data_IF_386766403315
#
_entry.id   IF_386766403315
#
_cell.length_a   1.000
_cell.length_b   1.000
_cell.length_c   1.000
_cell.angle_alpha   90.00
_cell.angle_beta   90.00
_cell.angle_gamma   90.00
#
_symmetry.space_group_name_H-M   'P 1'
#
loop_
_entity.id
_entity.type
_entity.pdbx_description
1 polymer ?
#
# COMPACT_ATOMS: atom_id res chain seq x y z
N UNK A 1 29.15 43.98 14.71
CA UNK A 1 28.70 44.42 13.37
C UNK A 1 28.26 43.55 12.83
N UNK A 2 26.14 43.96 13.63
CA UNK A 2 25.75 43.08 12.72
C UNK A 2 24.60 43.23 11.48
N UNK A 3 24.98 43.00 10.55
CA UNK A 3 23.78 43.46 9.45
C UNK A 3 23.21 41.94 8.89
N UNK A 4 22.21 42.02 8.74
CA UNK A 4 20.72 41.99 8.15
C UNK A 4 20.96 42.33 6.89
N UNK A 5 20.76 41.08 6.24
CA UNK A 5 20.11 40.73 5.10
C UNK A 5 19.01 39.89 5.00
N UNK A 6 17.99 39.28 5.28
CA UNK A 6 16.95 38.69 5.22
C UNK A 6 15.72 39.05 6.13
N UNK A 7 15.48 40.26 5.73
CA UNK A 7 13.93 40.32 6.86
C UNK A 7 13.34 41.81 6.61
N UNK A 8 13.18 41.89 4.94
CA UNK A 8 12.39 42.51 4.56
C UNK A 8 11.76 42.32 3.16
N UNK A 9 11.17 41.13 2.93
CA UNK A 9 10.09 40.78 2.08
C UNK A 9 8.82 40.23 2.38
N UNK A 10 8.63 40.37 3.92
CA UNK A 10 7.18 39.38 3.96
C UNK A 10 6.10 40.38 4.72
N UNK A 11 6.16 41.48 4.42
CA UNK A 11 5.19 42.42 5.05
C UNK A 11 4.27 43.60 4.01
N UNK A 12 5.18 43.44 2.78
CA UNK A 12 4.56 43.82 1.64
C UNK A 12 3.61 42.98 0.69
N UNK A 13 2.95 42.32 1.11
CA UNK A 13 2.40 41.47 -0.13
C UNK A 13 0.69 40.97 0.88
N UNK A 14 0.58 41.41 1.74
CA UNK A 14 -0.44 40.98 3.10
C UNK A 14 -1.67 42.42 2.89
N UNK A 15 -1.64 43.47 1.91
CA UNK A 15 -2.71 44.46 2.10
C UNK A 15 -3.36 44.29 0.59
N UNK A 16 -3.14 43.57 -0.18
CA UNK A 16 -3.42 43.72 -1.38
C UNK A 16 -4.07 42.84 -2.42
N UNK A 17 -4.31 41.80 -1.61
CA UNK A 17 -5.66 40.28 -1.60
C UNK A 17 -6.14 40.30 -0.41
N UNK A 18 -6.94 42.05 -1.09
CA UNK A 18 -8.17 42.29 -1.27
C UNK A 18 -8.79 41.47 -1.40
N UNK A 19 -9.86 41.04 -0.34
CA UNK A 19 -11.65 41.26 -0.51
C UNK A 19 -11.97 40.08 -1.32
N UNK A 20 -11.51 39.27 -1.02
CA UNK A 20 -12.51 37.54 -1.96
C UNK A 20 -13.05 37.06 -1.24
N UNK A 21 -12.86 36.64 0.80
CA UNK A 21 -12.88 35.53 0.94
C UNK A 21 -14.00 36.24 2.21
N UNK A 22 -14.61 36.96 2.77
CA UNK A 22 -15.25 37.05 3.00
C UNK A 22 -17.24 37.56 3.02
N UNK A 23 -17.60 36.99 1.13
CA UNK A 23 -18.66 37.23 1.22
C UNK A 23 -19.78 36.09 0.24
N UNK A 24 -19.51 34.81 0.75
CA UNK A 24 -19.74 33.54 0.30
C UNK A 24 -20.83 33.23 1.60
N UNK A 25 -20.86 33.67 2.83
CA UNK A 25 -21.82 33.36 4.15
C UNK A 25 -22.94 34.51 3.64
N UNK A 26 -23.89 34.35 2.93
CA UNK A 26 -25.10 34.58 2.54
C UNK A 26 -26.01 34.72 1.21
N UNK A 27 -26.06 33.28 0.77
CA UNK A 27 -27.29 33.24 -0.03
C UNK A 27 -27.46 31.55 0.12
N UNK A 28 -28.42 31.74 1.13
CA UNK A 28 -29.64 30.97 1.12
C UNK A 28 -30.57 31.87 1.72
N UNK A 29 -31.21 32.97 0.87
CA UNK A 29 -32.35 33.84 1.19
C UNK A 29 -32.88 32.78 0.69
N UNK A 30 -33.81 31.51 1.46
CA UNK A 30 -35.11 30.80 0.73
C UNK A 30 -36.06 31.66 1.79
N UNK A 31 -36.31 32.56 1.10
CA UNK A 31 -37.54 33.35 1.22
C UNK A 31 -38.50 32.50 0.56
N UNK A 32 -39.00 31.04 0.94
CA UNK A 32 -39.66 30.51 0.22
C UNK A 32 -40.98 29.61 0.96
N UNK A 33 -42.17 30.13 1.41
CA UNK A 33 -43.17 29.62 2.15
C UNK A 33 -42.82 28.28 2.26
N UNK A 34 -42.56 27.81 3.54
CA UNK A 34 -42.45 25.99 3.88
C UNK A 34 -43.86 25.57 3.57
N UNK A 35 -44.32 25.13 3.03
CA UNK A 35 -44.91 23.93 3.13
C UNK A 35 -44.65 23.29 4.43
N UNK A 36 -45.68 22.86 5.12
CA UNK A 36 -45.70 22.09 6.02
C UNK A 36 -45.60 20.94 6.17
N UNK A 37 -44.65 20.32 5.71
CA UNK A 37 -44.41 19.16 4.85
C UNK A 37 -44.09 18.29 5.94
N UNK A 38 -44.83 17.64 6.65
CA UNK A 38 -45.09 16.52 7.60
C UNK A 38 -44.55 15.44 6.92
N UNK A 39 -42.86 15.03 7.38
CA UNK A 39 -42.68 13.98 7.01
C UNK A 39 -42.41 12.56 8.14
N UNK A 40 -43.17 11.28 7.12
CA UNK A 40 -43.04 10.23 7.85
C UNK A 40 -41.92 9.42 7.71
N UNK A 41 -41.81 8.22 8.65
CA UNK A 41 -40.67 7.24 8.27
C UNK A 41 -40.83 6.09 8.56
N UNK A 42 -41.27 5.01 7.27
CA UNK A 42 -41.69 4.20 6.80
C UNK A 42 -40.71 2.88 6.41
N UNK A 43 -41.13 1.56 6.55
CA UNK A 43 -40.83 0.51 5.83
C UNK A 43 -40.15 0.97 4.35
N UNK A 44 -41.54 0.75 3.47
CA UNK A 44 -41.62 0.78 2.40
C UNK A 44 -42.53 2.83 1.74
N UNK A 45 -42.68 2.59 0.69
CA UNK A 45 -43.14 4.37 -0.03
C UNK A 45 -44.63 3.25 -0.24
N UNK A 46 -45.34 4.14 -0.04
CA UNK A 46 -46.62 3.56 -0.82
C UNK A 46 -47.16 3.17 -2.13
N UNK A 47 -47.73 2.16 -2.19
CA UNK A 47 -48.24 1.61 -3.04
C UNK A 47 -49.09 2.45 -4.52
N UNK A 48 -49.49 3.69 -4.58
CA UNK A 48 -50.38 5.18 -5.05
C UNK A 48 -49.20 5.09 -6.18
N UNK A 49 -49.85 5.09 -7.16
CA UNK A 49 -49.29 5.53 -8.62
C UNK A 49 -48.50 6.87 -8.52
N UNK A 50 -48.26 7.87 -7.97
CA UNK A 50 -47.82 9.20 -7.43
C UNK A 50 -46.57 9.09 -6.97
N UNK A 51 -46.55 7.81 -6.10
CA UNK A 51 -45.13 8.04 -4.87
C UNK A 51 -44.17 7.07 -5.44
N UNK A 52 -43.11 7.56 -6.13
CA UNK A 52 -42.25 6.80 -6.40
C UNK A 52 -40.83 7.21 -5.34
N UNK A 53 -39.97 6.30 -5.19
CA UNK A 53 -38.55 6.59 -4.66
C UNK A 53 -37.59 7.64 -5.64
N UNK A 54 -37.72 8.75 -5.33
CA UNK A 54 -36.93 9.90 -6.03
C UNK A 54 -35.42 10.23 -5.55
N UNK A 55 -35.38 10.10 -4.68
CA UNK A 55 -34.33 10.39 -3.58
C UNK A 55 -33.27 9.28 -2.63
N UNK A 56 -32.19 8.96 -3.01
CA UNK A 56 -31.18 8.19 -1.76
C UNK A 56 -30.67 8.78 -1.21
N UNK A 57 -31.05 8.48 0.60
CA UNK A 57 -29.84 9.71 1.84
C UNK A 57 -29.33 8.18 2.44
N UNK A 58 -28.06 8.29 3.04
CA UNK A 58 -27.46 7.70 4.13
C UNK A 58 -27.12 8.33 5.21
N UNK A 59 -27.49 7.63 6.01
CA UNK A 59 -27.47 7.81 7.49
C UNK A 59 -26.82 6.75 8.48
N UNK A 60 -26.33 7.81 9.19
CA UNK A 60 -25.47 7.30 10.92
C UNK A 60 -26.82 6.61 11.70
N UNK A 61 -26.96 5.41 11.90
CA UNK A 61 -28.04 4.41 12.61
C UNK A 61 -28.08 5.33 13.85
N UNK A 62 -26.88 5.92 14.62
CA UNK A 62 -27.32 6.30 15.71
C UNK A 62 -27.53 8.05 15.67
N UNK A 63 -28.16 8.82 14.98
CA UNK A 63 -28.51 9.96 14.66
C UNK A 63 -29.60 10.25 15.16
N UNK A 64 -30.07 11.12 15.23
CA UNK A 64 -31.63 11.59 15.47
C UNK A 64 -32.16 11.89 14.37
N UNK A 65 -33.76 11.27 14.41
CA UNK A 65 -34.21 12.20 13.26
C UNK A 65 -35.03 13.08 13.12
N UNK A 66 -34.91 13.82 12.51
CA UNK A 66 -34.96 15.25 12.45
C UNK A 66 -37.09 15.30 12.75
N UNK A 67 -37.06 16.23 13.82
CA UNK A 67 -37.86 16.71 14.61
C UNK A 67 -39.44 16.74 14.38
N UNK A 68 -39.72 17.26 12.67
CA UNK A 68 -40.39 17.34 11.61
C UNK A 68 -40.85 16.33 10.68
N UNK A 69 -40.31 14.46 11.07
CA UNK A 69 -40.21 13.47 10.98
C UNK A 69 -41.26 12.61 11.78
N UNK A 70 -42.51 12.59 11.56
CA UNK A 70 -43.38 11.52 12.50
C UNK A 70 -43.05 9.96 12.24
N UNK A 71 -43.13 8.81 13.01
CA UNK A 71 -42.97 7.74 13.43
C UNK A 71 -44.31 7.11 13.45
N UNK A 72 -44.99 6.76 12.39
CA UNK A 72 -45.72 5.77 12.69
C UNK A 72 -46.36 3.84 13.13
N UNK A 73 -45.55 4.34 14.26
CA UNK A 73 -45.58 2.22 14.93
C UNK A 73 -46.27 2.02 15.91
N UNK A 74 -46.98 1.02 15.78
CA UNK A 74 -48.04 0.10 16.37
C UNK A 74 -47.37 0.23 18.02
N UNK A 75 -45.79 0.40 18.47
CA UNK A 75 -45.47 -0.30 19.98
C UNK A 75 -45.21 1.51 20.26
N UNK A 76 -45.73 1.94 21.56
CA UNK A 76 -45.37 3.56 22.12
C UNK A 76 -44.04 3.10 22.78
N UNK A 77 -43.14 3.92 21.87
CA UNK A 77 -41.56 3.85 22.76
C UNK A 77 -40.95 5.25 22.00
N UNK A 78 -40.51 5.95 22.83
CA UNK A 78 -39.61 7.21 22.45
C UNK A 78 -38.79 6.46 21.44
N UNK A 79 -38.84 6.76 20.71
CA UNK A 79 -37.93 6.86 19.30
C UNK A 79 -37.02 8.07 19.10
N UNK A 80 -36.13 8.21 19.37
CA UNK A 80 -35.33 8.90 18.94
C UNK A 80 -34.15 8.87 17.84
N UNK A 81 -34.10 7.95 17.66
CA UNK A 81 -32.65 7.92 16.36
C UNK A 81 -33.56 6.47 15.20
N UNK A 82 -32.56 6.80 14.21
CA UNK A 82 -32.87 5.86 13.08
C UNK A 82 -32.85 4.44 13.38
N UNK A 83 -31.49 3.84 14.03
CA UNK A 83 -31.95 2.40 14.46
C UNK A 83 -32.94 2.13 15.88
N UNK A 84 -33.21 2.70 16.48
CA UNK A 84 -34.41 2.79 16.63
C UNK A 84 -35.94 2.63 16.45
N UNK A 85 -36.29 3.52 15.56
CA UNK A 85 -37.35 3.17 14.43
C UNK A 85 -36.94 2.04 13.66
N UNK A 86 -36.17 1.83 12.90
CA UNK A 86 -35.86 0.27 12.23
C UNK A 86 -36.13 -0.75 13.45
N UNK A 87 -35.41 -0.35 14.21
CA UNK A 87 -36.29 -2.03 15.00
C UNK A 87 -37.70 -2.01 15.62
N UNK A 88 -38.56 -0.87 15.54
CA UNK A 88 -39.94 -0.86 15.75
C UNK A 88 -40.62 -0.79 14.49
N UNK A 89 -40.33 -0.12 12.97
CA UNK A 89 -40.96 0.07 12.30
C UNK A 89 -41.01 -1.79 11.43
N UNK A 90 -40.06 -2.43 11.64
CA UNK A 90 -39.64 -4.34 11.84
C UNK A 90 -40.26 -4.76 10.09
N UNK A 91 -39.71 -4.79 9.10
CA UNK A 91 -40.08 -5.22 7.77
C UNK A 91 -39.19 -5.37 6.11
N UNK A 92 -38.25 -4.49 6.69
CA UNK A 92 -37.35 -4.80 5.25
C UNK A 92 -36.12 -5.49 5.18
N UNK A 93 -36.50 -6.89 4.88
CA UNK A 93 -35.91 -7.93 3.90
C UNK A 93 -35.29 -7.12 2.66
N UNK A 94 -34.57 -6.62 2.63
CA UNK A 94 -34.32 -5.55 1.66
C UNK A 94 -32.98 -5.00 1.83
N UNK A 95 -32.63 -4.40 0.29
CA UNK A 95 -31.25 -3.15 0.29
C UNK A 95 -31.78 -1.78 1.12
N UNK A 96 -32.82 -1.60 1.26
CA UNK A 96 -33.28 -0.61 1.42
C UNK A 96 -33.50 -0.65 3.31
N UNK A 97 -33.56 0.25 4.06
CA UNK A 97 -33.04 0.03 5.43
C UNK A 97 -34.74 0.84 6.23
N UNK A 98 -34.64 2.36 5.64
CA UNK A 98 -36.75 3.31 5.71
C UNK A 98 -36.73 3.80 4.90
N UNK A 99 -37.50 4.20 4.64
CA UNK A 99 -37.95 5.00 3.45
C UNK A 99 -38.37 6.15 4.63
N UNK A 100 -38.26 7.59 3.88
CA UNK A 100 -39.06 9.04 4.07
C UNK A 100 -39.81 9.60 3.47
N UNK A 101 -41.10 9.71 3.43
CA UNK A 101 -42.04 10.07 3.01
C UNK A 101 -42.37 11.25 3.22
N UNK A 102 -42.22 12.54 2.61
CA UNK A 102 -43.18 13.81 2.48
C UNK A 102 -44.33 14.02 1.27
N UNK A 103 -44.93 14.54 2.61
CA UNK A 103 -46.79 14.85 1.87
C UNK A 103 -46.84 15.96 1.67
N UNK A 104 -46.77 16.95 0.34
CA UNK A 104 -47.18 18.34 0.51
C UNK A 104 -48.61 18.66 -0.26
N UNK A 105 -49.10 19.84 -0.30
CA UNK A 105 -49.73 20.39 -0.96
C UNK A 105 -49.37 21.82 -2.26
N UNK A 106 -49.54 21.24 -3.63
CA UNK A 106 -48.64 22.19 -4.23
C UNK A 106 -49.77 23.11 -4.57
N UNK A 107 -49.25 24.07 -5.13
CA UNK A 107 -49.88 25.32 -5.52
C UNK A 107 -51.36 25.62 -6.52
N UNK A 108 -51.31 24.34 -7.23
CA UNK A 108 -52.15 23.98 -7.96
C UNK A 108 -53.62 22.99 -7.21
N UNK A 109 -53.19 22.40 -5.69
CA UNK A 109 -54.07 21.92 -5.46
C UNK A 109 -53.67 20.16 -5.57
N UNK A 110 -52.51 19.72 -7.12
CA UNK A 110 -52.07 18.60 -6.57
C UNK A 110 -51.67 18.01 -5.57
N UNK A 111 -51.17 17.05 -5.29
CA UNK A 111 -50.59 16.37 -4.11
C UNK A 111 -49.42 15.67 -4.59
N UNK A 112 -48.27 16.74 -4.14
CA UNK A 112 -47.32 15.91 -4.01
C UNK A 112 -46.49 14.94 -3.05
N UNK A 113 -45.93 14.29 -3.98
CA UNK A 113 -45.56 12.85 -3.00
C UNK A 113 -44.17 13.02 -3.36
N UNK A 114 -42.60 12.62 -2.09
CA UNK A 114 -41.87 12.45 -2.47
C UNK A 114 -41.47 11.39 -1.72
N UNK A 115 -40.62 10.35 -2.08
CA UNK A 115 -40.33 9.34 -1.34
C UNK A 115 -38.80 9.27 -1.36
N UNK A 116 -37.86 9.07 0.01
CA UNK A 116 -36.77 9.20 -0.02
C UNK A 116 -36.39 7.67 0.71
N UNK A 117 -35.25 6.74 -0.13
CA UNK A 117 -35.12 5.92 0.19
C UNK A 117 -33.67 6.30 1.33
N UNK A 118 -33.73 5.55 2.87
CA UNK A 118 -32.96 5.77 3.46
C UNK A 118 -32.23 4.40 3.68
N UNK A 119 -30.72 4.35 3.81
CA UNK A 119 -29.69 3.64 3.51
C UNK A 119 -28.81 3.88 4.85
N UNK A 120 -28.51 2.80 5.46
CA UNK A 120 -27.56 2.95 7.26
C UNK A 120 -26.27 2.64 6.91
N UNK A 121 -25.23 3.31 7.62
CA UNK A 121 -23.93 3.03 7.38
C UNK A 121 -23.84 1.72 7.80
N UNK A 122 -22.65 1.20 7.09
CA UNK A 122 -22.19 -0.35 7.40
C UNK A 122 -21.06 -0.17 7.94
N UNK A 123 -20.35 -0.75 8.68
CA UNK A 123 -18.80 -0.60 9.11
C UNK A 123 -18.38 -1.20 7.39
N UNK A 124 -16.87 -0.63 7.84
CA UNK A 124 -16.29 -1.54 6.68
C UNK A 124 -15.13 -2.59 7.23
N UNK A 125 -15.80 -3.74 6.79
CA UNK A 125 -15.07 -5.31 7.01
C UNK A 125 -14.31 -5.88 5.87
N UNK A 126 -13.24 -6.26 6.19
CA UNK A 126 -12.19 -6.89 5.34
C UNK A 126 -12.84 -8.33 4.71
N UNK A 127 -13.36 -8.53 3.51
CA UNK A 127 -13.50 -9.65 3.23
C UNK A 127 -12.79 -10.50 2.72
N UNK A 128 -11.44 -10.51 1.93
CA UNK A 128 -10.37 -11.09 2.00
C UNK A 128 -9.16 -9.63 1.51
N UNK A 129 -8.04 -10.54 1.68
CA UNK A 129 -6.50 -10.14 1.16
C UNK A 129 -5.60 -11.26 0.70
N UNK A 130 -4.63 -10.49 -0.33
CA UNK A 130 -3.25 -11.49 -1.01
C UNK A 130 -3.02 -12.32 0.39
N UNK A 131 -2.59 -13.58 -0.03
CA UNK A 131 -1.95 -14.44 0.91
C UNK A 131 -0.76 -13.64 1.95
N UNK A 132 -0.18 -13.88 2.88
CA UNK A 132 0.75 -13.25 3.71
C UNK A 132 1.60 -14.79 4.19
N UNK A 133 3.11 -15.28 3.94
CA UNK A 133 3.37 -14.35 3.06
C UNK A 133 3.11 -14.37 1.64
N UNK A 134 3.53 -13.37 0.42
CA UNK A 134 3.20 -13.62 -1.04
C UNK A 134 4.70 -13.55 -1.26
N UNK A 135 5.21 -14.63 -1.96
CA UNK A 135 6.57 -14.87 -2.53
C UNK A 135 6.74 -14.39 -4.25
N UNK A 136 7.73 -13.43 -4.16
CA UNK A 136 7.74 -13.24 -5.55
C UNK A 136 9.26 -12.99 -5.99
N UNK A 137 10.21 -13.44 -7.24
CA UNK A 137 10.69 -13.70 -8.13
C UNK A 137 11.00 -12.59 -8.90
N UNK A 138 12.25 -12.34 -9.69
CA UNK A 138 12.70 -11.68 -10.61
C UNK A 138 12.16 -11.74 -11.99
N UNK A 139 11.67 -12.19 -12.24
CA UNK A 139 11.11 -13.39 -13.65
C UNK A 139 9.21 -12.96 -13.87
N UNK A 140 8.86 -12.77 -12.63
CA UNK A 140 7.17 -12.20 -12.04
C UNK A 140 6.91 -11.25 -12.31
N UNK A 141 5.55 -10.71 -12.54
CA UNK A 141 5.08 -9.70 -12.27
C UNK A 141 4.24 -10.25 -10.50
N UNK A 142 3.84 -9.46 -9.57
CA UNK A 142 3.06 -9.86 -8.87
C UNK A 142 1.59 -8.60 -8.35
N UNK A 143 0.86 -8.87 -7.88
CA UNK A 143 -0.39 -8.61 -7.61
C UNK A 143 -0.87 -8.37 -5.96
N UNK A 144 -0.73 -7.28 -5.36
CA UNK A 144 -1.73 -7.91 -3.66
C UNK A 144 -2.50 -7.09 -4.14
N UNK A 145 -3.91 -8.12 -3.28
CA UNK A 145 -5.53 -7.01 -3.00
C UNK A 145 -5.76 -7.19 -1.84
N UNK A 146 -6.78 -6.06 -1.48
CA UNK A 146 -7.68 -6.19 -0.53
C UNK A 146 -9.18 -6.06 -0.83
N UNK A 147 -10.30 -6.64 -0.27
CA UNK A 147 -11.39 -6.52 -0.93
C UNK A 147 -12.37 -6.43 0.46
N UNK A 148 -12.54 -5.46 0.52
CA UNK A 148 -13.67 -4.62 1.38
C UNK A 148 -15.17 -4.19 0.96
N UNK A 149 -15.83 -4.62 1.87
CA UNK A 149 -17.47 -4.23 2.28
C UNK A 149 -17.68 -3.15 3.04
N UNK A 150 -18.56 -2.29 2.41
CA UNK A 150 -18.91 -0.72 3.71
C UNK A 150 -20.21 -0.88 3.00
N UNK A 151 -20.83 0.18 3.54
CA UNK A 151 -22.34 1.14 2.98
C UNK A 151 -21.89 2.38 3.67
N UNK A 152 -21.52 3.55 2.60
CA UNK A 152 -21.43 3.96 1.76
C UNK A 152 -20.12 3.01 0.97
N UNK A 153 -20.21 2.36 0.15
CA UNK A 153 -18.77 2.21 -0.77
C UNK A 153 -18.04 2.96 -0.61
N UNK A 154 -16.43 2.63 0.22
CA UNK A 154 -15.68 3.54 -0.23
C UNK A 154 -14.47 4.39 -1.34
N UNK A 155 -14.60 5.77 -1.16
CA UNK A 155 -14.29 5.81 -2.41
C UNK A 155 -12.50 5.85 -2.51
N UNK A 156 -12.20 5.23 -1.95
CA UNK A 156 -10.61 5.22 -1.73
C UNK A 156 -9.50 4.42 -1.02
N UNK A 157 -9.05 3.60 -1.33
CA UNK A 157 -8.32 2.35 -0.41
C UNK A 157 -7.02 3.49 -0.35
N UNK A 158 -5.92 3.35 0.20
CA UNK A 158 -4.96 3.65 0.44
C UNK A 158 -4.02 2.37 0.75
N UNK A 159 -2.60 2.33 -0.06
CA UNK A 159 -1.55 1.51 0.20
C UNK A 159 -0.18 2.29 1.13
N UNK A 160 0.49 1.64 2.03
CA UNK A 160 1.32 1.97 2.40
C UNK A 160 2.46 0.68 2.40
N UNK A 161 3.77 1.49 2.66
CA UNK A 161 4.54 0.30 2.56
C UNK A 161 5.46 0.87 4.14
N UNK A 162 5.61 0.06 5.01
CA UNK A 162 5.77 -0.11 5.76
C UNK A 162 7.42 -0.33 6.44
N UNK A 163 8.03 0.57 6.91
CA UNK A 163 9.61 0.19 7.62
C UNK A 163 9.32 -0.26 8.71
N UNK A 164 10.03 -1.42 8.79
CA UNK A 164 10.16 -2.71 9.99
C UNK A 164 9.19 -2.75 10.96
N UNK A 165 8.66 -4.23 11.46
CA UNK A 165 7.55 -4.28 12.41
C UNK A 165 7.78 -3.61 13.43
N UNK A 166 9.00 -2.90 14.39
CA UNK A 166 9.23 -3.33 15.62
C UNK A 166 9.30 -2.08 16.86
N UNK A 167 9.66 -0.54 15.78
CA UNK A 167 9.83 0.47 16.44
C UNK A 167 9.29 1.49 15.19
N UNK A 168 7.99 2.64 15.68
CA UNK A 168 7.65 3.24 15.87
C UNK A 168 7.04 3.31 14.24
N UNK A 169 6.32 2.69 13.95
CA UNK A 169 5.69 2.43 11.98
C UNK A 169 5.79 3.72 11.55
N UNK A 170 6.53 3.95 10.75
CA UNK A 170 6.49 5.10 9.65
C UNK A 170 6.21 3.96 8.22
N UNK A 171 4.47 4.82 7.80
CA UNK A 171 4.36 4.70 7.01
C UNK A 171 4.30 5.08 5.90
N UNK A 172 5.08 4.96 4.69
CA UNK A 172 5.30 5.10 3.86
C UNK A 172 4.15 5.05 2.53
N UNK A 173 3.55 6.01 2.58
CA UNK A 173 2.20 6.05 1.62
C UNK A 173 2.33 5.85 0.18
N UNK A 174 1.99 4.83 -0.27
CA UNK A 174 2.55 4.79 -2.11
C UNK A 174 1.81 5.41 -3.05
N UNK A 175 2.28 6.30 -3.62
CA UNK A 175 1.83 7.26 -5.06
C UNK A 175 1.54 6.39 -6.30
N UNK A 176 0.43 6.27 -7.11
CA UNK A 176 0.69 5.49 -8.34
C UNK A 176 1.51 5.78 -9.35
N UNK A 177 2.29 4.90 -9.49
CA UNK A 177 3.44 4.95 -10.64
C UNK A 177 4.36 4.73 -10.34
N UNK A 178 4.61 5.23 -9.03
CA UNK A 178 6.09 5.36 -8.03
C UNK A 178 6.98 4.32 -8.14
N UNK A 179 7.93 4.23 -8.98
CA UNK A 179 8.85 2.95 -9.14
C UNK A 179 8.15 1.77 -10.18
N UNK A 180 7.26 2.44 -10.68
CA UNK A 180 6.55 1.33 -11.42
C UNK A 180 5.40 0.83 -10.67
N UNK A 181 4.93 0.74 -9.74
CA UNK A 181 3.88 -0.18 -8.29
C UNK A 181 2.87 1.12 -8.89
N UNK A 182 1.62 0.27 -9.53
CA UNK A 182 0.27 0.94 -9.98
C UNK A 182 -0.58 0.07 -8.81
N UNK A 183 -1.52 1.50 -8.85
CA UNK A 183 -2.62 1.30 -7.61
C UNK A 183 -3.77 1.02 -8.31
N UNK A 184 -4.91 0.31 -8.55
CA UNK A 184 -6.28 0.64 -9.16
C UNK A 184 -7.34 0.09 -8.31
N UNK A 185 -8.50 0.50 -8.49
CA UNK A 185 -9.66 0.18 -7.59
C UNK A 185 -11.04 -0.09 -8.31
N UNK A 186 -12.00 -0.94 -7.76
CA UNK A 186 -12.75 -1.51 -8.86
C UNK A 186 -13.66 -1.83 -7.49
N UNK A 187 -15.21 -1.65 -8.47
CA UNK A 187 -16.31 -1.82 -7.81
C UNK A 187 -16.79 -3.35 -7.62
N UNK A 188 -16.95 -4.45 -7.27
CA UNK A 188 -17.15 -5.79 -7.27
C UNK A 188 -18.47 -6.05 -6.93
N UNK A 189 -18.97 -7.41 -6.99
CA UNK A 189 -20.14 -7.86 -6.48
C UNK A 189 -19.67 -9.41 -5.52
N UNK A 190 -19.91 -9.49 -4.43
CA UNK A 190 -19.24 -10.31 -3.95
C UNK A 190 -20.43 -11.52 -2.72
N UNK A 191 -21.29 -12.26 -3.84
CA UNK A 191 -22.40 -13.25 -2.61
C UNK A 191 -23.69 -12.01 -2.33
N UNK A 192 -23.84 -10.98 -3.53
CA UNK A 192 -24.71 -9.85 -3.67
C UNK A 192 -24.73 -8.86 -2.96
N UNK A 193 -23.53 -9.06 -2.18
CA UNK A 193 -23.15 -7.80 -1.46
C UNK A 193 -22.14 -6.80 -2.35
N UNK A 194 -22.23 -5.34 -2.90
CA UNK A 194 -20.92 -4.57 -2.86
C UNK A 194 -19.96 -4.28 -2.34
N UNK A 195 -18.57 -4.62 -3.16
CA UNK A 195 -17.74 -4.25 -2.35
C UNK A 195 -16.36 -3.80 -3.56
N UNK A 196 -15.79 -3.21 -2.96
CA UNK A 196 -14.21 -2.30 -3.08
C UNK A 196 -13.05 -3.26 -3.38
N UNK A 197 -12.46 -3.65 -4.47
CA UNK A 197 -11.21 -4.17 -4.56
C UNK A 197 -9.99 -3.28 -5.13
N UNK A 198 -9.32 -3.18 -3.99
CA UNK A 198 -7.71 -2.70 -4.32
C UNK A 198 -6.87 -3.68 -4.74
N UNK A 199 -6.47 -3.05 -5.93
CA UNK A 199 -4.76 -3.81 -6.48
C UNK A 199 -3.56 -2.99 -6.70
N UNK A 200 -2.60 -3.80 -5.86
CA UNK A 200 -1.44 -2.93 -5.56
C UNK A 200 -0.52 -4.08 -6.69
N UNK A 201 -0.27 -3.56 -8.44
CA UNK A 201 0.50 -4.14 -9.21
C UNK A 201 1.54 -3.69 -9.18
N UNK A 202 2.66 -5.22 -8.69
CA UNK A 202 4.33 -4.84 -9.15
C UNK A 202 4.66 -4.59 -10.52
N UNK A 203 5.69 -4.13 -10.84
CA UNK A 203 6.86 -4.29 -12.00
C UNK A 203 7.40 -5.68 -11.61
N UNK A 204 8.38 -6.53 -12.56
CA UNK A 204 9.30 -7.23 -12.45
C UNK A 204 9.77 -7.54 -11.09
N UNK A 205 9.86 -8.72 -9.73
CA UNK A 205 10.14 -8.75 -8.77
C UNK A 205 11.43 -8.53 -8.48
N UNK A 206 11.84 -7.32 -7.45
CA UNK A 206 13.17 -6.67 -6.96
C UNK A 206 13.50 -7.04 -5.62
N UNK A 207 14.58 -7.01 -4.74
CA UNK A 207 14.48 -7.14 -3.35
C UNK A 207 14.01 -5.40 -2.86
N UNK A 208 14.02 -4.55 -3.86
CA UNK A 208 13.40 -3.12 -3.26
C UNK A 208 12.14 -3.66 -2.86
N UNK A 209 11.44 -4.25 -3.79
CA UNK A 209 9.79 -4.69 -3.38
C UNK A 209 9.67 -5.49 -2.21
N UNK A 210 10.68 -6.42 -1.30
CA UNK A 210 10.61 -6.85 -0.17
C UNK A 210 9.83 -5.96 0.94
N UNK A 211 9.09 -6.08 1.73
CA UNK A 211 8.60 -5.70 3.04
C UNK A 211 7.39 -5.73 3.38
N UNK A 212 6.62 -5.46 3.88
CA UNK A 212 5.24 -4.74 4.63
C UNK A 212 4.14 -4.14 3.54
N UNK A 213 3.65 -4.54 3.25
CA UNK A 213 2.21 -3.73 2.41
C UNK A 213 1.43 -3.64 3.12
N UNK A 214 0.41 -2.56 3.25
CA UNK A 214 -0.64 -2.20 3.95
C UNK A 214 -1.56 -1.36 3.13
N UNK A 215 -2.87 -2.10 3.18
CA UNK A 215 -3.82 -1.17 2.46
C UNK A 215 -4.81 -0.78 3.61
N UNK A 216 -5.18 0.29 3.33
CA UNK A 216 -6.33 0.81 4.36
C UNK A 216 -7.33 1.60 3.67
N UNK A 217 -8.22 1.81 4.55
CA UNK A 217 -9.70 2.24 4.27
C UNK A 217 -10.19 2.80 5.30
N UNK A 218 -10.45 4.25 5.38
CA UNK A 218 -11.17 5.09 6.19
C UNK A 218 -12.50 5.49 5.75
N UNK A 219 -13.86 5.02 5.94
CA UNK A 219 -14.89 5.81 5.23
C UNK A 219 -15.29 6.53 6.84
N UNK A 220 -16.30 7.67 6.51
CA UNK A 220 -16.59 8.38 7.31
C UNK A 220 -17.81 9.21 6.57
N UNK A 221 -18.52 9.09 7.64
CA UNK A 221 -20.04 10.05 7.40
C UNK A 221 -20.36 11.55 8.45
N UNK A 222 -20.83 12.12 8.49
CA UNK A 222 -21.62 13.31 9.80
C UNK A 222 -21.59 12.30 11.17
N UNK A 223 -20.62 12.71 12.34
CA UNK A 223 -21.25 11.78 13.44
C UNK A 223 -20.55 10.05 13.27
N UNK A 224 -20.08 9.93 12.28
CA UNK A 224 -19.85 8.40 11.86
C UNK A 224 -18.12 7.91 11.70
N UNK A 225 -17.68 6.98 11.97
CA UNK A 225 -16.23 6.24 10.87
C UNK A 225 -15.90 5.40 11.41
N UNK A 226 -15.79 4.39 10.59
CA UNK A 226 -15.21 3.02 10.32
C UNK A 226 -14.10 2.82 9.63
N UNK A 227 -13.14 2.45 9.98
CA UNK A 227 -11.56 2.23 9.26
C UNK A 227 -11.15 0.29 9.23
N UNK A 228 -10.30 -0.17 8.88
CA UNK A 228 -10.01 -1.45 8.32
C UNK A 228 -9.03 -1.39 7.42
N UNK A 229 -7.99 -1.83 7.98
CA UNK A 229 -6.46 -2.60 7.48
C UNK A 229 -6.12 -3.69 7.59
N UNK A 230 -5.10 -3.86 6.44
CA UNK A 230 -4.84 -5.61 6.01
C UNK A 230 -3.02 -5.40 5.59
N UNK A 231 -2.34 -5.71 6.50
CA UNK A 231 -1.15 -6.05 5.84
C UNK A 231 -0.52 -7.11 5.23
N UNK A 232 0.29 -7.42 4.26
CA UNK A 232 0.92 -8.34 3.50
C UNK A 232 2.11 -7.99 3.38
N UNK A 233 2.98 -9.26 3.67
CA UNK A 233 4.44 -9.41 3.73
C UNK A 233 4.42 -9.89 2.21
N UNK A 234 5.84 -9.00 1.29
CA UNK A 234 6.40 -9.77 0.31
C UNK A 234 7.81 -10.07 0.86
N UNK A 235 8.11 -11.22 0.39
CA UNK A 235 9.32 -11.68 0.30
C UNK A 235 9.96 -12.17 -0.90
N UNK A 236 11.09 -11.42 -1.41
CA UNK A 236 11.95 -11.58 -2.45
C UNK A 236 12.65 -12.79 -2.60
N UNK A 237 12.45 -13.74 -3.47
CA UNK A 237 13.46 -15.26 -3.44
C UNK A 237 14.89 -14.90 -4.36
N UNK A 238 15.82 -15.14 -4.17
CA UNK A 238 16.94 -15.18 -4.99
C UNK A 238 16.81 -15.98 -6.38
N UNK A 239 17.19 -15.50 -7.26
CA UNK A 239 16.86 -16.36 -8.56
C UNK A 239 18.30 -17.68 -8.29
N UNK A 240 17.94 -18.13 -9.29
CA UNK A 240 19.14 -19.69 -9.10
C UNK A 240 20.55 -18.73 -9.35
N UNK A 241 21.64 -19.10 -8.27
CA UNK A 241 22.75 -18.77 -8.35
C UNK A 241 23.59 -19.12 -9.62
N UNK A 242 23.88 -18.15 -10.20
CA UNK A 242 25.16 -18.32 -11.76
C UNK A 242 26.36 -18.35 -11.10
N UNK A 243 27.11 -18.80 -11.78
CA UNK A 243 28.64 -19.38 -12.03
C UNK A 243 29.58 -17.56 -11.46
N UNK A 244 30.26 -17.93 -11.07
CA UNK A 244 30.84 -16.42 -10.11
C UNK A 244 31.11 -15.73 -10.85
N UNK A 245 31.27 -14.42 -11.11
CA UNK A 245 31.79 -13.90 -12.01
C UNK A 245 33.04 -12.47 -11.62
N UNK A 246 33.68 -11.71 -12.70
CA UNK A 246 34.85 -10.85 -12.35
C UNK A 246 34.75 -9.26 -12.79
N UNK A 247 34.83 -8.45 -12.58
CA UNK A 247 34.75 -7.61 -13.17
C UNK A 247 36.07 -7.26 -14.17
N UNK A 248 37.17 -7.90 -13.66
CA UNK A 248 38.69 -7.82 -14.40
C UNK A 248 38.92 -8.99 -14.56
N UNK A 249 38.73 -9.21 -15.98
CA UNK A 249 40.00 -10.47 -16.25
C UNK A 249 41.47 -10.49 -16.09
N UNK A 250 42.01 -9.44 -15.71
CA UNK A 250 43.54 -9.24 -15.19
C UNK A 250 44.12 -7.92 -14.83
N UNK A 251 44.94 -7.80 -13.48
CA UNK A 251 45.39 -6.92 -12.43
C UNK A 251 46.99 -6.88 -12.60
N UNK A 252 46.88 -5.83 -12.46
CA UNK A 252 48.46 -5.63 -12.43
C UNK A 252 48.41 -5.26 -10.84
N UNK A 253 49.89 -5.70 -10.34
CA UNK A 253 50.25 -4.97 -9.55
C UNK A 253 51.97 -4.68 -9.30
N UNK A 254 52.31 -3.72 -8.51
CA UNK A 254 53.70 -3.31 -8.15
C UNK A 254 54.31 -4.24 -6.88
N UNK A 255 55.64 -4.63 -7.60
CA UNK A 255 56.18 -5.24 -6.72
C UNK A 255 56.07 -4.61 -5.18
N UNK A 256 56.14 -5.05 -3.96
CA UNK A 256 55.90 -4.56 -2.56
C UNK A 256 54.59 -4.11 -2.43
N UNK A 257 53.77 -4.05 -3.60
CA UNK A 257 52.54 -3.63 -2.57
C UNK A 257 51.28 -4.64 -2.76
N UNK A 258 50.13 -4.41 -1.99
CA UNK A 258 49.05 -5.27 -2.19
C UNK A 258 48.07 -5.22 -2.86
N UNK A 259 47.75 -6.81 -3.32
CA UNK A 259 46.51 -6.50 -4.54
C UNK A 259 45.18 -6.85 -3.82
N UNK A 260 44.41 -7.09 -4.56
CA UNK A 260 42.81 -7.71 -4.04
C UNK A 260 42.11 -8.07 -5.54
N UNK A 261 41.75 -9.27 -5.26
CA UNK A 261 41.16 -9.84 -6.05
C UNK A 261 40.11 -10.58 -5.51
N UNK A 262 38.62 -9.98 -7.15
CA UNK A 262 37.48 -10.04 -5.78
C UNK A 262 36.69 -11.17 -7.27
N UNK A 263 35.69 -11.97 -7.01
CA UNK A 263 34.74 -12.25 -7.36
C UNK A 263 33.32 -11.98 -6.75
N UNK A 264 32.62 -12.16 -7.99
CA UNK A 264 30.97 -11.49 -7.40
C UNK A 264 30.01 -12.85 -7.69
N UNK A 265 29.68 -13.24 -6.24
CA UNK A 265 29.13 -15.15 -6.33
C UNK A 265 27.63 -14.90 -6.25
N UNK A 266 26.59 -15.37 -6.71
CA UNK A 266 25.29 -15.38 -6.33
C UNK A 266 25.10 -16.05 -4.79
N UNK A 267 24.24 -16.06 -4.27
CA UNK A 267 23.68 -16.82 -3.16
C UNK A 267 21.99 -16.78 -3.23
N UNK A 268 21.66 -17.48 -2.18
CA UNK A 268 20.37 -18.23 -2.68
C UNK A 268 19.97 -18.65 -1.03
N UNK A 269 18.37 -18.45 -0.74
CA UNK A 269 18.12 -18.88 0.41
C UNK A 269 18.51 -20.44 0.64
N UNK A 270 18.73 -21.27 -0.16
CA UNK A 270 19.23 -22.71 -0.05
C UNK A 270 20.48 -23.24 0.77
N UNK A 271 21.12 -21.80 0.68
CA UNK A 271 22.10 -21.94 0.76
C UNK A 271 23.85 -22.07 0.32
N UNK A 272 23.88 -22.26 -1.00
CA UNK A 272 24.49 -22.02 -1.96
C UNK A 272 25.05 -20.62 -2.26
N UNK A 273 26.37 -20.50 -2.26
CA UNK A 273 27.20 -21.58 -2.33
C UNK A 273 27.56 -22.37 -0.92
N UNK A 274 27.66 -23.43 -0.75
CA UNK A 274 28.22 -24.27 0.68
C UNK A 274 29.75 -23.76 0.67
N UNK A 275 30.38 -23.64 -0.44
CA UNK A 275 32.49 -23.88 -0.52
C UNK A 275 32.61 -22.91 -1.47
N UNK A 276 33.60 -22.29 -0.46
CA UNK A 276 34.08 -21.05 -1.41
C UNK A 276 36.07 -21.25 -1.54
N UNK A 277 36.35 -21.80 -2.50
CA UNK A 277 37.61 -21.74 -2.46
C UNK A 277 38.62 -20.70 -3.65
N UNK A 278 39.94 -20.12 -3.09
CA UNK A 278 40.29 -19.66 -4.02
C UNK A 278 42.01 -21.07 -4.52
N UNK A 279 41.79 -20.56 -5.83
CA UNK A 279 43.32 -21.50 -6.65
C UNK A 279 44.17 -20.73 -7.28
N UNK A 280 45.45 -21.19 -7.55
CA UNK A 280 46.52 -20.66 -8.06
C UNK A 280 46.63 -21.50 -9.10
N UNK A 281 47.17 -21.26 -10.32
CA UNK A 281 47.92 -21.89 -11.75
C UNK A 281 47.36 -23.27 -12.25
N UNK A 282 45.59 -23.78 -11.49
CA UNK A 282 45.01 -24.91 -11.74
C UNK A 282 45.34 -25.59 -10.24
N UNK A 283 46.60 -25.69 -9.90
CA UNK A 283 46.46 -26.11 -8.55
C UNK A 283 45.03 -26.75 -8.01
N UNK A 284 45.58 -28.61 -7.34
CA UNK A 284 44.23 -28.80 -6.24
C UNK A 284 44.12 -28.50 -5.30
N UNK A 285 45.27 -28.02 -4.38
CA UNK A 285 44.95 -27.49 -3.13
C UNK A 285 44.45 -25.98 -3.49
N UNK A 286 43.47 -26.14 -2.38
CA UNK A 286 42.56 -24.45 -2.33
C UNK A 286 43.48 -23.48 -1.16
N UNK A 287 44.05 -22.48 -1.62
CA UNK A 287 44.87 -21.44 -0.83
C UNK A 287 43.87 -21.36 0.39
N UNK A 288 45.01 -21.21 1.44
CA UNK A 288 44.13 -20.63 2.97
C UNK A 288 44.78 -19.44 3.39
N UNK A 289 44.36 -18.92 4.62
CA UNK A 289 44.74 -17.49 5.23
C UNK A 289 45.57 -17.47 5.51
N UNK A 290 46.74 -16.94 5.68
CA UNK A 290 48.34 -16.86 6.03
C UNK A 290 48.71 -15.44 5.87
N UNK A 291 50.05 -15.29 6.41
CA UNK A 291 50.50 -13.82 6.15
C UNK A 291 50.65 -13.35 4.70
N UNK A 292 50.48 -14.44 4.03
CA UNK A 292 50.96 -13.99 2.67
C UNK A 292 49.27 -13.62 1.77
N UNK A 293 47.80 -14.70 2.20
CA UNK A 293 46.55 -14.10 2.06
C UNK A 293 45.81 -14.04 2.70
N UNK A 294 44.89 -13.50 2.58
CA UNK A 294 43.76 -13.06 3.59
C UNK A 294 41.93 -12.83 2.60
N UNK A 295 41.69 -14.32 2.91
CA UNK A 295 39.96 -14.28 1.73
C UNK A 295 39.09 -14.17 3.07
N UNK A 296 38.10 -13.07 2.41
CA UNK A 296 36.94 -12.76 3.16
C UNK A 296 35.44 -12.90 2.19
N UNK A 297 34.78 -13.21 2.45
CA UNK A 297 33.60 -12.89 2.09
C UNK A 297 32.87 -11.84 2.31
N UNK A 298 32.32 -10.88 1.56
CA UNK A 298 31.65 -10.19 2.25
C UNK A 298 30.31 -9.72 1.47
N UNK A 299 29.03 -9.41 2.27
CA UNK A 299 28.07 -9.26 1.76
C UNK A 299 28.31 -8.08 0.99
N UNK A 300 27.30 -7.93 -0.12
CA UNK A 300 26.86 -6.44 -1.03
C UNK A 300 25.34 -6.10 -0.75
N UNK A 301 24.80 -4.81 -1.06
CA UNK A 301 23.96 -4.31 -0.81
C UNK A 301 22.69 -5.53 -1.41
N UNK A 302 22.74 -6.44 -1.97
CA UNK A 302 22.48 -7.41 -2.76
C UNK A 302 22.35 -8.22 -1.38
N UNK A 303 21.11 -9.02 -1.64
CA UNK A 303 20.80 -10.49 0.07
C UNK A 303 21.36 -11.30 -1.27
N UNK A 304 21.26 -11.31 -1.99
CA UNK A 304 21.35 -11.93 -3.28
C UNK A 304 22.79 -12.49 -3.96
N UNK A 305 23.74 -11.40 -3.40
CA UNK A 305 25.02 -11.61 -4.08
C UNK A 305 26.15 -11.45 -2.85
N UNK A 306 27.51 -12.00 -3.26
CA UNK A 306 28.02 -11.67 -2.26
C UNK A 306 30.02 -11.64 -2.70
N UNK A 307 30.88 -11.00 -1.95
CA UNK A 307 31.87 -10.30 -2.98
C UNK A 307 32.91 -11.36 -2.18
N UNK A 308 33.45 -12.23 -2.93
CA UNK A 308 34.53 -13.14 -2.47
C UNK A 308 36.14 -12.74 -3.02
N UNK A 309 36.97 -12.50 -1.70
CA UNK A 309 38.18 -11.21 -2.26
C UNK A 309 39.13 -12.25 -1.61
N UNK A 310 40.20 -12.37 -2.36
CA UNK A 310 41.34 -12.70 -1.84
C UNK A 310 42.58 -11.72 -2.26
N UNK A 311 43.33 -11.21 -0.87
CA UNK A 311 43.97 -10.19 -0.66
C UNK A 311 45.08 -10.83 -0.71
N UNK A 312 46.50 -10.28 -1.68
CA UNK A 312 47.79 -10.83 -1.53
C UNK A 312 48.37 -9.58 -1.16
N UNK A 313 49.35 -9.80 0.13
CA UNK A 313 50.11 -9.08 0.50
C UNK A 313 51.56 -9.02 0.11
N UNK A 314 52.23 -8.05 0.21
CA UNK A 314 53.41 -7.60 -0.35
C UNK A 314 53.98 -8.53 -1.99
N UNK A 315 53.37 -8.21 -2.78
CA UNK A 315 53.54 -9.01 -3.97
C UNK A 315 54.72 -9.22 -4.15
N UNK A 316 55.15 -10.21 -4.86
CA UNK A 316 56.53 -10.32 -5.93
C UNK A 316 56.25 -11.39 -7.13
N UNK A 317 57.29 -11.35 -7.93
CA UNK A 317 57.14 -11.70 -9.32
C UNK A 317 56.70 -13.45 -8.90
N UNK A 318 56.98 -14.32 -7.91
CA UNK A 318 56.83 -15.69 -7.85
C UNK A 318 55.29 -15.31 -7.55
N UNK A 319 53.96 -13.98 -7.51
CA UNK A 319 52.98 -14.55 -7.35
C UNK A 319 52.19 -14.09 -8.79
N UNK A 320 52.56 -14.00 -9.52
CA UNK A 320 52.18 -13.82 -10.69
C UNK A 320 51.92 -15.31 -10.66
N UNK A 321 50.49 -15.30 -12.31
CA UNK A 321 49.15 -16.31 -12.16
C UNK A 321 48.62 -15.98 -12.36
N UNK A 322 47.96 -17.49 -13.16
CA UNK A 322 45.71 -17.16 -13.21
C UNK A 322 45.56 -17.97 -11.65
N UNK A 323 44.79 -16.97 -10.99
CA UNK A 323 43.98 -17.27 -9.90
C UNK A 323 42.15 -17.63 -10.14
N UNK A 324 41.63 -18.34 -9.75
CA UNK A 324 40.63 -19.02 -9.42
C UNK A 324 39.67 -18.95 -8.61
N UNK A 325 38.42 -18.24 -8.32
CA UNK A 325 37.49 -18.05 -7.21
C UNK A 325 36.35 -19.77 -7.81
N UNK A 326 36.66 -20.51 -6.87
CA UNK A 326 35.62 -21.66 -7.20
C UNK A 326 34.89 -21.67 -5.93
N UNK A 327 33.31 -21.94 -6.28
CA UNK A 327 32.16 -22.32 -5.41
C UNK A 327 31.35 -23.34 -5.54
N UNK A 328 31.31 -24.32 -4.95
CA UNK A 328 30.22 -25.74 -5.29
C UNK A 328 28.96 -25.53 -4.35
N UNK A 329 27.88 -26.13 -4.73
CA UNK A 329 26.78 -26.12 -4.42
C UNK A 329 26.36 -27.94 -4.26
N UNK A 330 25.78 -28.23 -3.33
CA UNK A 330 25.26 -29.56 -3.38
C UNK A 330 24.83 -30.59 -4.67
N UNK A 331 24.41 -29.79 -5.22
CA UNK A 331 23.21 -29.88 -6.34
C UNK A 331 23.56 -30.09 -7.67
N UNK A 332 25.21 -28.98 -7.75
CA UNK A 332 25.25 -27.90 -9.01
C UNK A 332 26.91 -28.63 -8.80
N UNK A 333 27.02 -28.24 -10.43
CA UNK A 333 28.60 -28.74 -10.83
C UNK A 333 29.48 -27.80 -10.72
N UNK A 334 30.83 -28.03 -9.75
CA UNK A 334 31.49 -26.87 -9.44
C UNK A 334 31.81 -25.79 -10.95
N UNK A 335 31.72 -24.60 -10.51
CA UNK A 335 31.74 -23.40 -11.06
C UNK A 335 32.63 -22.69 -10.75
N UNK A 336 33.96 -21.89 -12.20
CA UNK A 336 35.00 -20.78 -11.32
C UNK A 336 34.54 -19.85 -12.32
N UNK A 337 35.76 -19.17 -11.82
CA UNK A 337 35.96 -17.79 -12.22
C UNK A 337 37.46 -17.22 -12.69
N UNK A 338 37.77 -16.99 -13.29
CA UNK A 338 39.90 -16.39 -13.20
C UNK A 338 39.85 -15.16 -13.45
N UNK A 339 40.89 -15.09 -12.93
CA UNK A 339 41.97 -13.93 -12.83
C UNK A 339 43.27 -13.95 -12.90
N UNK A 340 43.74 -13.18 -14.17
CA UNK A 340 44.97 -13.18 -14.06
C UNK A 340 45.62 -11.96 -13.14
N UNK A 341 46.90 -12.21 -12.28
CA UNK A 341 47.71 -11.64 -11.72
C UNK A 341 49.12 -11.07 -12.64
N UNK A 342 49.10 -10.26 -13.05
CA UNK A 342 50.82 -9.73 -13.56
C UNK A 342 51.40 -8.76 -12.46
N UNK A 343 52.95 -8.76 -12.72
CA UNK A 343 53.08 -8.21 -11.49
C UNK A 343 54.44 -6.93 -12.69
N UNK A 344 54.57 -6.29 -12.25
CA UNK A 344 54.96 -4.78 -12.39
C UNK A 344 56.56 -4.84 -11.87
N UNK A 345 57.80 -5.00 -12.79
CA UNK A 345 58.79 -4.77 -11.95
C UNK A 345 59.22 -3.42 -11.05
#
# INVERSE_FOLDING_TARGET
MKNQYFEQDVRFMSRKVSLLLVLSFTLFQDVSSAPSSKCEVKASCSESASCQITRNITVNPGLKIPPNCAINVRRKGNIHTWQQAKQQIGGSKGSLDLVLQEKGKSKNGKYICQCTAVHFTRAVNLLWGSSSPNIISKDKKNELECVFSAWPLPAVVNWYKDKLPNTNRVRLPLMNGTKGIYQSLEKIRVNEEEAIRSVLRFPLGSEEHEGFYTCSVVDSIQGWSSNKSYMVQLIFICPRPQPPTTSTSMVSANKLSNVSLTCLVDSDETGCPDELHWYKNNDHVPLASSKKYNIVVKHTHSKCKQEFILNIFNVTKVDEGNYSCQWKCEYEDTTKASIVLKVST
#
